data_IF_633995762101
#
_entry.id   IF_633995762101
#
_cell.length_a   1.000
_cell.length_b   1.000
_cell.length_c   1.000
_cell.angle_alpha   90.00
_cell.angle_beta   90.00
_cell.angle_gamma   90.00
#
_symmetry.space_group_name_H-M   'P 1'
#
loop_
_entity.id
_entity.type
_entity.pdbx_description
1 polymer ?
#
# COMPACT_ATOMS: atom_id res chain seq x y z
N UNK A 1 2.31 6.82 -11.51
CA UNK A 1 3.18 5.47 -10.80
C UNK A 1 1.51 4.90 -10.10
N UNK A 2 1.16 4.12 -10.34
CA UNK A 2 0.07 3.58 -9.75
C UNK A 2 0.03 2.66 -8.13
N UNK A 3 -1.05 2.67 -7.56
CA UNK A 3 -0.99 1.89 -6.44
C UNK A 3 0.07 0.90 -6.13
N UNK A 4 -0.01 0.07 -6.53
CA UNK A 4 0.73 -1.67 -7.49
C UNK A 4 1.78 -1.03 -7.17
N UNK A 5 2.46 -0.30 -8.29
CA UNK A 5 3.68 0.09 -8.34
C UNK A 5 4.56 0.68 -7.37
N UNK A 6 3.65 1.59 -6.17
CA UNK A 6 4.37 2.22 -5.52
C UNK A 6 4.72 1.07 -4.36
N UNK A 7 3.76 0.60 -4.15
CA UNK A 7 3.82 -1.15 -3.12
C UNK A 7 5.13 -1.83 -3.30
N UNK A 8 5.19 -2.20 -4.78
CA UNK A 8 6.31 -2.94 -5.29
C UNK A 8 7.54 -2.36 -4.54
N UNK A 9 7.61 -0.70 -5.08
CA UNK A 9 8.95 -0.33 -5.19
C UNK A 9 9.10 0.02 -3.54
N UNK A 10 8.13 0.72 -2.74
CA UNK A 10 8.34 0.56 -1.67
C UNK A 10 8.94 -1.11 -0.54
N UNK A 11 8.23 -1.95 -0.84
CA UNK A 11 8.23 -3.10 -0.19
C UNK A 11 9.95 -3.49 -0.96
N UNK A 12 10.24 -3.61 -2.18
CA UNK A 12 11.87 -3.76 -2.52
C UNK A 12 12.58 -3.03 -1.76
N UNK A 13 12.56 -1.47 -1.24
CA UNK A 13 13.51 -0.81 -0.95
C UNK A 13 13.58 -1.12 0.72
N UNK A 14 12.72 -1.70 1.52
CA UNK A 14 12.32 -1.39 2.45
C UNK A 14 12.52 -3.06 3.45
N UNK A 15 11.97 -4.22 2.57
CA UNK A 15 12.24 -5.49 3.01
C UNK A 15 13.12 -6.33 1.74
N UNK A 16 13.41 -6.10 0.73
CA UNK A 16 13.93 -6.63 0.13
C UNK A 16 13.25 -7.29 -0.81
N UNK A 17 11.68 -7.44 -0.64
CA UNK A 17 10.94 -8.29 -1.82
C UNK A 17 10.96 -8.08 -2.95
N UNK A 18 11.05 -9.31 -3.71
CA UNK A 18 11.09 -9.48 -5.30
C UNK A 18 9.55 -8.67 -5.60
N UNK A 19 9.42 -7.92 -6.78
CA UNK A 19 8.08 -7.08 -7.00
C UNK A 19 7.36 -7.98 -7.64
N UNK A 20 7.90 -9.77 -8.34
CA UNK A 20 7.15 -10.20 -9.08
C UNK A 20 6.34 -11.21 -7.73
N UNK A 21 6.63 -10.91 -6.40
CA UNK A 21 5.58 -11.59 -5.94
C UNK A 21 4.92 -10.69 -4.99
N UNK A 22 4.51 -9.42 -5.47
CA UNK A 22 3.59 -8.80 -4.93
C UNK A 22 2.55 -8.72 -5.93
N UNK A 23 1.73 -9.47 -5.76
CA UNK A 23 0.61 -9.73 -6.31
C UNK A 23 -0.50 -9.25 -5.25
N UNK A 24 -1.79 -9.34 -6.04
CA UNK A 24 -3.37 -9.09 -5.70
C UNK A 24 -3.19 -10.19 -4.53
N UNK A 25 -3.41 -11.33 -4.81
CA UNK A 25 -3.75 -12.13 -3.42
C UNK A 25 -3.01 -12.65 -2.49
N UNK A 26 -1.47 -11.92 -2.79
CA UNK A 26 -0.57 -12.03 -1.36
C UNK A 26 -0.97 -11.43 -0.02
N UNK A 27 -0.68 -12.06 0.34
CA UNK A 27 -1.06 -11.61 1.96
C UNK A 27 0.35 -10.80 2.40
N UNK A 28 -0.16 -9.61 3.05
CA UNK A 28 0.73 -8.02 3.37
C UNK A 28 1.79 -9.02 4.17
N UNK A 29 1.08 -10.39 5.56
CA UNK A 29 1.87 -10.25 6.19
C UNK A 29 3.06 -11.36 5.86
N UNK A 30 2.86 -12.42 4.72
CA UNK A 30 3.76 -12.59 4.35
C UNK A 30 4.97 -12.83 3.68
N UNK A 31 4.27 -10.67 2.77
CA UNK A 31 5.45 -10.26 2.43
C UNK A 31 6.72 -9.58 3.46
N UNK A 32 5.93 -9.79 5.11
CA UNK A 32 6.59 -8.94 6.19
C UNK A 32 6.60 -8.03 6.59
N UNK A 33 4.59 -7.55 5.80
CA UNK A 33 4.57 -5.99 6.22
C UNK A 33 4.19 -6.35 7.37
N UNK A 34 4.52 -5.80 8.80
CA UNK A 34 3.80 -5.47 9.78
C UNK A 34 2.90 -4.22 10.12
N UNK A 35 2.31 -3.81 11.89
CA UNK A 35 1.57 -3.03 11.96
C UNK A 35 2.55 -1.33 11.59
N UNK A 36 3.87 -1.13 11.83
CA UNK A 36 4.56 -0.44 11.75
C UNK A 36 4.78 -0.22 9.99
N UNK A 37 4.99 -1.16 9.11
CA UNK A 37 5.52 -1.13 7.80
C UNK A 37 4.50 -0.53 6.96
N UNK A 38 2.80 -0.98 7.61
CA UNK A 38 2.12 -0.98 6.93
C UNK A 38 1.43 0.84 7.23
N UNK A 39 1.90 1.78 8.28
CA UNK A 39 1.88 2.45 8.83
C UNK A 39 2.70 3.54 8.21
N UNK A 40 4.11 3.27 7.37
CA UNK A 40 4.97 3.61 6.43
C UNK A 40 4.34 3.94 5.41
N UNK A 41 3.69 2.62 5.02
CA UNK A 41 3.25 2.45 3.55
C UNK A 41 2.69 3.38 3.65
N UNK A 42 1.31 3.49 4.22
CA UNK A 42 0.08 4.63 4.50
C UNK A 42 0.97 6.30 4.15
N UNK A 43 1.80 6.60 4.91
CA UNK A 43 2.61 7.72 4.52
C UNK A 43 3.13 7.79 3.64
N UNK A 44 3.70 7.15 2.53
CA UNK A 44 4.00 6.97 1.36
C UNK A 44 3.28 6.96 0.34
N UNK A 45 1.78 6.54 0.73
CA UNK A 45 0.75 6.89 -0.14
C UNK A 45 0.61 8.56 0.13
N UNK A 46 0.46 8.97 1.18
CA UNK A 46 -0.19 10.34 1.18
C UNK A 46 0.64 11.63 0.61
N UNK A 47 1.98 11.06 0.69
CA UNK A 47 2.90 11.89 0.18
C UNK A 47 3.05 12.02 -1.31
N UNK A 48 2.99 10.87 -1.78
CA UNK A 48 2.93 10.68 -3.31
C UNK A 48 1.98 10.57 -4.26
N UNK A 49 0.50 10.87 -3.40
CA UNK A 49 -0.21 10.85 -4.12
C UNK A 49 -1.05 12.04 -3.65
N UNK A 50 -0.75 12.67 -2.90
CA UNK A 50 -1.19 13.60 -2.35
C UNK A 50 -2.71 13.61 -1.79
N UNK A 51 -2.87 12.65 -0.90
CA UNK A 51 -3.95 12.13 -0.25
C UNK A 51 -3.90 12.25 1.10
N UNK A 52 -5.06 12.24 2.13
CA UNK A 52 -4.81 11.79 3.13
C UNK A 52 -6.08 10.86 3.87
N UNK A 53 -5.17 10.37 4.69
CA UNK A 53 -5.63 8.82 5.43
C UNK A 53 -6.64 8.78 6.70
N UNK A 54 -7.15 8.63 6.49
CA UNK A 54 -7.96 8.26 8.07
C UNK A 54 -7.54 7.48 9.03
N UNK A 55 -7.48 7.64 10.00
CA UNK A 55 -7.23 6.60 11.27
C UNK A 55 -7.97 5.39 11.28
N UNK A 56 -9.04 5.92 10.84
CA UNK A 56 -10.60 4.94 10.96
C UNK A 56 -10.39 3.42 10.26
N UNK A 57 -9.79 3.66 8.94
CA UNK A 57 -9.20 2.95 7.91
C UNK A 57 -9.31 1.43 7.97
N UNK A 58 -9.84 0.32 8.05
CA UNK A 58 -9.27 -0.90 8.07
C UNK A 58 -7.83 -1.27 7.55
N UNK A 59 -7.38 -1.98 8.89
CA UNK A 59 -6.12 -3.15 8.35
C UNK A 59 -6.40 -3.37 6.97
N UNK A 60 -5.82 -3.32 5.44
CA UNK A 60 -5.60 -4.16 4.75
C UNK A 60 -5.14 -5.44 4.70
N UNK A 61 -5.67 -6.75 4.68
CA UNK A 61 -4.58 -7.90 5.13
C UNK A 61 -4.22 -8.42 3.26
N UNK A 62 -4.31 -7.73 2.25
CA UNK A 62 -3.73 -8.63 1.22
C UNK A 62 -3.19 -6.89 0.24
N UNK A 63 -2.37 -7.50 -0.37
CA UNK A 63 -1.96 -6.55 -1.50
C UNK A 63 -3.05 -5.62 -2.02
N UNK A 64 -4.00 -6.86 -2.65
CA UNK A 64 -5.63 -5.96 -3.59
C UNK A 64 -6.51 -5.61 -2.33
N UNK A 65 -6.75 -5.98 -1.61
CA UNK A 65 -7.11 -5.05 -0.78
C UNK A 65 -6.61 -3.63 -0.25
N UNK A 66 -5.05 -3.62 -0.21
CA UNK A 66 -4.73 -2.45 -0.28
C UNK A 66 -4.81 -1.66 -1.45
N UNK A 67 -4.30 -2.20 -2.55
CA UNK A 67 -4.89 -1.31 -3.99
C UNK A 67 -6.07 -0.90 -3.69
N UNK A 68 -6.92 -1.66 -3.98
CA UNK A 68 -8.61 -1.01 -3.94
C UNK A 68 -8.66 0.27 -3.21
N UNK A 69 -7.87 0.13 -1.57
CA UNK A 69 -8.40 0.94 -0.75
C UNK A 69 -7.63 2.23 -1.45
N UNK A 70 -6.42 2.46 -1.41
CA UNK A 70 -5.97 3.46 -2.27
C UNK A 70 -6.12 4.16 -3.14
N UNK A 71 -6.69 3.12 -4.28
CA UNK A 71 -7.52 3.58 -5.35
C UNK A 71 -8.81 4.12 -5.40
N UNK A 72 -9.46 3.74 -4.43
CA UNK A 72 -10.50 4.39 -3.96
C UNK A 72 -10.53 5.51 -3.54
N UNK A 73 -9.26 5.90 -2.36
CA UNK A 73 -8.89 7.58 -1.80
C UNK A 73 -8.48 8.39 -2.79
N UNK A 74 -7.70 7.85 -3.74
CA UNK A 74 -6.94 8.67 -5.14
C UNK A 74 -8.55 9.01 -5.65
N UNK A 75 -8.81 8.16 -6.02
CA UNK A 75 -10.20 8.50 -7.48
C UNK A 75 -11.14 9.77 -6.11
N UNK A 76 -11.39 9.32 -5.10
CA UNK A 76 -12.37 10.38 -4.56
C UNK A 76 -11.96 11.53 -3.70
N UNK A 77 -10.38 11.45 -3.85
CA UNK A 77 -9.86 12.62 -3.26
C UNK A 77 -9.52 14.04 -4.18
N UNK A 78 -9.49 13.32 -5.89
CA UNK A 78 -8.57 14.37 -6.78
C UNK A 78 -9.74 13.94 -7.99
N UNK A 79 -11.19 13.85 -7.36
CA UNK A 79 -12.14 13.94 -8.36
C UNK A 79 -12.36 15.52 -8.22
#
# INVERSE_FOLDING_TARGET
>A
MDSIGLIREFLKDRLGVEPDTVVPQAPLADLGVDSLMMLELMFEFEDRFDIKLSTDLKTPQTVGELVSLMDGLIASQKS
#
